data_IF_100760472309
#
_entry.id   IF_100760472309
#
_cell.length_a   1.000
_cell.length_b   1.000
_cell.length_c   1.000
_cell.angle_alpha   90.00
_cell.angle_beta   90.00
_cell.angle_gamma   90.00
#
_symmetry.space_group_name_H-M   'P 1'
#
loop_
_entity.id
_entity.type
_entity.pdbx_description
1 polymer ?
#
# COMPACT_ATOMS: atom_id res chain seq x y z
N UNK A 1 1.08 -3.21 -16.84
CA UNK A 1 0.27 -2.91 -15.88
C UNK A 1 1.42 -2.34 -15.06
N UNK A 2 1.28 -1.20 -14.09
CA UNK A 2 2.19 -0.65 -12.95
C UNK A 2 2.22 -1.35 -11.42
N UNK A 3 2.77 -2.06 -11.30
CA UNK A 3 2.63 -2.80 -9.89
C UNK A 3 3.54 -1.59 -8.70
N UNK A 4 3.11 -1.82 -7.61
CA UNK A 4 3.94 -0.84 -6.22
C UNK A 4 3.85 -1.95 -5.43
N UNK A 5 4.77 -2.25 -4.61
CA UNK A 5 5.11 -2.43 -3.42
C UNK A 5 4.65 -2.00 -2.31
N UNK A 6 3.75 -2.56 -1.06
CA UNK A 6 3.81 -1.65 -0.07
C UNK A 6 4.87 -2.94 0.85
N UNK A 7 5.95 -1.89 1.18
CA UNK A 7 7.08 -2.37 2.06
C UNK A 7 6.94 -2.33 3.56
N UNK A 8 7.11 -2.60 4.90
CA UNK A 8 7.41 -2.39 5.86
C UNK A 8 8.79 -1.40 6.10
N UNK A 9 8.56 -1.24 7.22
CA UNK A 9 9.69 -0.23 7.54
C UNK A 9 10.76 -0.93 7.67
N UNK A 10 11.23 -2.62 7.44
CA UNK A 10 12.60 -3.09 7.26
C UNK A 10 12.62 -3.44 5.77
N UNK A 11 11.72 -3.05 5.08
CA UNK A 11 12.35 -3.19 3.72
C UNK A 11 11.56 -4.81 3.40
N UNK A 12 10.34 -5.72 3.82
CA UNK A 12 9.64 -6.64 3.56
C UNK A 12 8.53 -6.03 2.96
N UNK A 13 7.98 -6.91 1.52
CA UNK A 13 6.87 -6.43 1.06
C UNK A 13 5.96 -7.36 1.72
N UNK A 14 4.86 -6.64 1.97
CA UNK A 14 3.65 -7.36 2.25
C UNK A 14 1.88 -7.38 1.83
N UNK A 15 2.01 -6.60 1.10
CA UNK A 15 1.08 -5.80 0.06
C UNK A 15 1.80 -4.95 -1.34
N UNK A 16 0.61 -5.10 -2.60
CA UNK A 16 0.81 -4.32 -3.70
C UNK A 16 0.05 -3.61 -4.06
N UNK A 17 -0.51 -2.61 -4.50
CA UNK A 17 -1.16 -1.73 -5.48
C UNK A 17 -1.12 -2.29 -6.84
N UNK A 18 -1.88 -2.58 -7.30
CA UNK A 18 -2.57 -2.51 -8.82
C UNK A 18 -2.85 -1.61 -9.30
N UNK A 19 -2.22 -0.67 -10.06
CA UNK A 19 -3.08 0.77 -10.19
C UNK A 19 -3.31 1.54 -8.82
N UNK A 20 -4.39 1.64 -8.30
CA UNK A 20 -4.63 2.11 -7.28
C UNK A 20 -5.90 0.85 -6.21
N UNK A 21 -5.79 0.05 -6.75
CA UNK A 21 -6.04 -1.14 -5.70
C UNK A 21 -5.29 -1.95 -4.69
N UNK A 22 -5.61 -2.28 -3.83
CA UNK A 22 -4.29 -2.92 -2.64
C UNK A 22 -4.84 -4.60 -2.38
N UNK A 23 -3.86 -5.03 -3.05
CA UNK A 23 -3.91 -6.45 -2.76
C UNK A 23 -3.04 -6.66 -1.79
N UNK A 24 -3.51 -8.16 -0.91
CA UNK A 24 -2.61 -9.07 -0.41
C UNK A 24 -1.63 -9.53 -1.09
N UNK A 25 -0.24 -10.49 -0.61
CA UNK A 25 0.48 -10.97 -1.49
C UNK A 25 -0.34 -12.44 -2.02
N UNK A 26 -1.21 -12.61 -1.50
CA UNK A 26 -2.49 -13.48 -1.98
C UNK A 26 -3.19 -13.45 -2.82
N UNK A 27 -3.37 -11.97 -2.97
CA UNK A 27 -4.49 -11.60 -4.36
C UNK A 27 -5.11 -11.30 -4.10
N UNK A 28 -5.77 -11.02 -2.50
CA UNK A 28 -6.91 -10.47 -2.12
C UNK A 28 -6.95 -8.82 -1.81
N UNK A 29 -8.27 -8.42 -2.26
CA UNK A 29 -8.70 -7.27 -2.08
C UNK A 29 -8.58 -6.81 -0.97
N UNK A 30 -7.84 -5.46 -0.23
CA UNK A 30 -7.84 -4.96 1.57
C UNK A 30 -8.68 -4.00 0.72
N UNK A 31 -8.28 -3.10 -0.19
CA UNK A 31 -8.45 -1.63 -0.05
C UNK A 31 -7.94 -0.66 -1.14
N UNK A 32 -7.93 0.48 -1.18
CA UNK A 32 -7.24 0.81 -2.79
C UNK A 32 -7.11 2.10 -2.21
N UNK A 33 -6.22 2.97 -2.70
CA UNK A 33 -5.67 4.52 -2.59
C UNK A 33 -6.60 5.40 -3.23
N UNK A 34 -6.93 6.28 -2.30
CA UNK A 34 -7.97 7.66 -2.80
C UNK A 34 -6.87 8.77 -2.03
N UNK A 35 -6.55 9.55 -3.47
CA UNK A 35 -5.99 10.49 -3.04
C UNK A 35 -4.57 10.61 -2.03
N UNK A 36 -4.50 10.65 -0.89
CA UNK A 36 -3.53 11.09 0.20
C UNK A 36 -3.71 9.85 1.04
N UNK A 37 -4.94 8.87 1.16
CA UNK A 37 -4.89 8.27 2.29
C UNK A 37 -5.24 6.45 1.32
N UNK A 38 -5.07 5.37 1.66
CA UNK A 38 -5.45 3.76 1.76
C UNK A 38 -6.57 4.01 2.54
N UNK A 39 -7.70 3.64 2.30
CA UNK A 39 -9.21 3.05 2.50
C UNK A 39 -9.17 1.69 2.32
N UNK A 40 -10.22 1.31 3.38
CA UNK A 40 -10.51 -0.34 2.99
C UNK A 40 -11.68 -0.45 2.04
N UNK A 41 -12.21 -1.56 1.77
CA UNK A 41 -13.32 -2.14 0.95
C UNK A 41 -14.55 -1.53 0.98
N UNK A 42 -15.34 -1.20 2.36
CA UNK A 42 -15.67 0.15 2.58
C UNK A 42 -15.93 1.87 2.73
N UNK A 43 -14.42 1.75 2.28
CA UNK A 43 -14.24 3.14 2.05
C UNK A 43 -13.53 4.44 3.62
N UNK A 44 -13.37 3.87 4.47
CA UNK A 44 -13.07 4.25 5.79
C UNK A 44 -11.36 4.24 5.23
N UNK A 45 -10.91 4.81 6.12
CA UNK A 45 -9.38 5.45 5.92
C UNK A 45 -8.47 4.55 6.59
N UNK A 46 -7.81 4.00 6.68
CA UNK A 46 -6.61 3.46 7.49
C UNK A 46 -5.63 3.45 7.44
N UNK A 47 -4.62 4.16 6.53
CA UNK A 47 -3.24 4.79 6.30
C UNK A 47 -3.12 5.79 5.42
N UNK A 48 -2.70 7.09 6.00
CA UNK A 48 -2.35 8.06 5.23
C UNK A 48 -0.86 7.95 4.46
N UNK A 49 -1.12 8.49 3.32
CA UNK A 49 0.19 8.65 2.32
C UNK A 49 0.82 10.47 2.42
N UNK A 50 2.09 10.07 2.44
CA UNK A 50 2.78 11.14 2.47
C UNK A 50 4.18 10.80 1.56
N UNK A 51 4.65 11.45 0.15
CA UNK A 51 4.95 11.05 -0.90
C UNK A 51 4.85 9.25 -1.02
N UNK A 52 5.79 8.72 -0.94
CA UNK A 52 5.72 7.38 -0.92
C UNK A 52 6.02 6.66 0.80
N UNK A 53 5.73 7.64 1.51
CA UNK A 53 5.49 6.91 2.85
C UNK A 53 4.36 6.34 3.44
N UNK A 54 3.91 5.25 3.97
CA UNK A 54 2.49 5.10 5.00
C UNK A 54 2.85 5.02 6.15
N UNK A 55 1.58 5.99 6.82
CA UNK A 55 1.83 6.13 8.05
C UNK A 55 0.26 5.43 8.41
N UNK A 56 0.20 5.65 9.73
CA UNK A 56 -1.18 5.50 10.68
C UNK A 56 -1.59 6.98 10.79
N UNK A 57 -3.42 6.96 10.73
CA UNK A 57 -3.55 8.45 10.45
C UNK A 57 -3.24 9.71 10.72
N UNK A 58 -3.14 9.30 12.46
CA UNK A 58 -2.81 10.41 12.98
C UNK A 58 -1.30 10.98 12.83
N UNK A 59 -0.42 10.15 12.00
CA UNK A 59 0.80 10.35 11.38
C UNK A 59 1.94 10.22 11.98
N UNK A 60 1.92 10.03 13.13
CA UNK A 60 3.09 9.75 14.27
C UNK A 60 4.10 8.29 14.07
N UNK A 61 3.16 6.96 13.04
CA UNK A 61 3.68 6.17 13.00
C UNK A 61 4.02 5.47 11.51
N UNK A 62 5.43 5.49 11.30
CA UNK A 62 5.43 5.16 9.59
C UNK A 62 5.00 3.40 10.16
N UNK A 63 4.39 3.10 8.88
CA UNK A 63 3.72 2.00 8.75
C UNK A 63 4.92 1.04 8.09
N UNK A 64 5.32 2.03 6.44
CA UNK A 64 5.86 1.46 5.30
C UNK A 64 6.51 2.05 4.42
N UNK A 65 6.21 1.93 3.43
CA UNK A 65 6.46 2.78 1.83
C UNK A 65 6.28 2.22 0.69
N UNK A 66 5.73 2.95 -0.37
CA UNK A 66 5.43 2.21 -2.04
C UNK A 66 7.01 2.24 -2.37
N UNK A 67 7.38 1.20 -3.36
CA UNK A 67 7.87 1.43 -4.14
C UNK A 67 7.70 0.75 -5.42
N UNK A 68 8.34 1.13 -7.43
CA UNK A 68 8.46 0.00 -7.65
C UNK A 68 8.50 -1.10 -7.60
N UNK A 69 7.34 -2.00 -7.77
CA UNK A 69 7.71 -3.72 -7.47
C UNK A 69 7.49 -4.23 -8.51
N UNK A 70 7.74 -5.43 -9.65
CA UNK A 70 7.95 -6.25 -10.11
C UNK A 70 7.62 -7.47 -9.59
N UNK A 71 6.43 -8.18 -9.89
CA UNK A 71 6.22 -9.57 -9.74
C UNK A 71 7.61 -10.31 -10.90
N UNK A 72 8.63 -10.94 -10.16
CA UNK A 72 8.83 -11.10 -10.64
C UNK A 72 8.32 -12.65 -11.92
N UNK A 73 8.33 -12.59 -13.39
CA UNK A 73 8.10 -13.20 -14.27
C UNK A 73 8.51 -14.33 -14.39
N UNK A 74 8.41 -15.90 -13.41
CA UNK A 74 9.18 -16.97 -13.81
C UNK A 74 8.61 -17.82 -14.93
#
# INVERSE_FOLDING_TARGET
MRYRGLLDRKGELFAYLEGNVLYTLDGEVTGRLEGNYVVDTAGNQIWRILNDGVFTLDGNEAIGYFSSWTPDDD
#
